data_IF_171988786229
#
_entry.id   IF_171988786229
#
_cell.length_a   1.000
_cell.length_b   1.000
_cell.length_c   1.000
_cell.angle_alpha   90.00
_cell.angle_beta   90.00
_cell.angle_gamma   90.00
#
_symmetry.space_group_name_H-M   'P 1'
#
loop_
_entity.id
_entity.type
_entity.pdbx_description
1 polymer ?
#
# COMPACT_ATOMS: atom_id res chain seq x y z
N UNK A 1 -5.94 14.60 16.46
CA UNK A 1 -7.04 13.96 15.81
C UNK A 1 -8.48 14.95 15.66
N UNK A 2 -8.32 15.21 14.34
CA UNK A 2 -9.32 16.40 13.74
C UNK A 2 -10.32 15.33 12.69
N UNK A 3 -11.33 15.96 12.51
CA UNK A 3 -12.64 15.60 11.89
C UNK A 3 -12.56 16.84 10.63
N UNK A 4 -12.53 16.43 9.51
CA UNK A 4 -12.69 16.83 8.32
C UNK A 4 -13.86 16.62 7.33
N UNK A 5 -14.04 17.59 6.80
CA UNK A 5 -15.50 17.25 5.45
C UNK A 5 -15.06 16.93 4.02
N UNK A 6 -13.36 17.68 3.86
CA UNK A 6 -12.42 16.75 2.92
C UNK A 6 -11.60 15.50 3.08
N UNK A 7 -11.42 15.13 2.19
CA UNK A 7 -10.02 14.47 2.11
C UNK A 7 -8.69 15.05 2.01
N UNK A 8 -7.66 14.81 3.75
CA UNK A 8 -6.73 16.19 4.05
C UNK A 8 -5.71 15.28 2.92
N UNK A 9 -4.86 16.37 3.07
CA UNK A 9 -3.20 15.72 2.07
C UNK A 9 -2.26 14.90 3.11
N UNK A 10 -1.73 14.10 2.38
CA UNK A 10 -1.04 13.09 2.87
C UNK A 10 1.07 13.50 2.77
N UNK A 11 1.13 13.54 3.37
CA UNK A 11 2.79 14.11 3.28
C UNK A 11 3.73 13.37 1.88
N UNK A 12 3.09 11.70 1.70
CA UNK A 12 4.29 11.30 0.52
C UNK A 12 3.03 11.29 -1.07
N UNK A 13 1.57 11.65 -0.44
CA UNK A 13 0.88 11.83 -1.47
C UNK A 13 1.42 13.43 -1.88
N UNK A 14 1.58 14.65 -0.98
CA UNK A 14 1.85 15.96 -1.49
C UNK A 14 3.04 15.94 -2.21
N UNK A 15 4.18 15.13 -1.23
CA UNK A 15 5.44 15.23 -2.20
C UNK A 15 5.71 14.39 -3.55
N UNK A 16 5.17 13.08 -3.64
CA UNK A 16 5.12 12.18 -4.96
C UNK A 16 3.99 12.05 -5.06
N UNK A 17 2.83 12.45 -5.95
CA UNK A 17 1.12 11.72 -5.94
C UNK A 17 1.54 10.65 -6.85
N UNK A 18 2.37 10.42 -7.85
CA UNK A 18 2.34 9.34 -8.60
C UNK A 18 2.86 8.19 -7.80
N UNK A 19 3.60 8.36 -7.03
CA UNK A 19 4.23 7.20 -6.36
C UNK A 19 3.38 6.80 -5.20
N UNK A 20 2.67 7.59 -4.48
CA UNK A 20 1.93 7.59 -3.31
C UNK A 20 0.76 8.21 -3.18
N UNK A 21 -0.57 6.89 -3.42
CA UNK A 21 -1.70 7.54 -3.81
C UNK A 21 -2.51 7.83 -2.07
N UNK A 22 -3.46 8.25 -2.26
CA UNK A 22 -4.29 8.66 -1.07
C UNK A 22 -5.06 7.16 -0.36
N UNK A 23 -4.97 6.03 -0.87
CA UNK A 23 -5.61 4.92 -0.25
C UNK A 23 -4.25 3.80 0.01
N UNK A 24 -3.18 3.84 -0.88
CA UNK A 24 -2.69 3.65 -0.85
C UNK A 24 -2.37 1.51 -0.40
N UNK A 25 -3.52 0.84 -0.69
CA UNK A 25 -3.88 -0.25 -0.33
C UNK A 25 -2.56 -1.05 -0.83
N UNK A 26 -2.46 -2.44 -0.03
CA UNK A 26 -1.37 -3.04 -0.60
C UNK A 26 -1.91 -3.94 -2.05
N UNK A 27 -1.52 -3.76 -2.90
CA UNK A 27 -2.15 -4.55 -4.65
C UNK A 27 -0.95 -4.94 -5.09
N UNK A 28 -0.22 -6.35 -5.04
CA UNK A 28 0.91 -6.91 -5.44
C UNK A 28 0.74 -6.89 -7.11
N UNK A 29 -0.36 -6.13 -7.80
CA UNK A 29 -0.81 -5.70 -8.52
C UNK A 29 -0.64 -4.59 -10.03
N UNK A 30 -0.33 -4.06 -8.27
CA UNK A 30 -0.04 -2.34 -8.68
C UNK A 30 1.32 -1.81 -8.58
N UNK A 31 2.50 -2.31 -9.69
CA UNK A 31 3.79 -1.47 -9.58
C UNK A 31 4.01 -0.44 -9.10
N UNK A 32 4.94 -0.20 -8.13
CA UNK A 32 5.82 1.08 -8.03
C UNK A 32 6.28 1.88 -9.00
N UNK A 33 5.89 2.98 -9.76
CA UNK A 33 6.85 3.54 -10.71
C UNK A 33 7.98 2.72 -10.53
N UNK A 34 9.04 2.65 -9.59
CA UNK A 34 10.71 2.76 -9.52
C UNK A 34 10.50 0.72 -9.17
N UNK A 35 9.53 0.30 -8.67
CA UNK A 35 9.82 -1.30 -8.68
C UNK A 35 8.70 -1.92 -8.64
N UNK A 36 8.39 -3.53 -8.60
CA UNK A 36 7.34 -4.25 -8.57
C UNK A 36 7.33 -4.44 -7.03
N UNK A 37 6.01 -4.47 -6.70
CA UNK A 37 5.25 -4.43 -5.43
C UNK A 37 4.66 -6.26 -5.67
N UNK A 38 4.89 -7.23 -6.52
CA UNK A 38 4.71 -8.64 -6.55
C UNK A 38 5.37 -9.43 -5.41
N UNK A 39 6.71 -8.95 -4.89
CA UNK A 39 6.56 -9.96 -4.12
C UNK A 39 7.55 -8.76 -2.63
N UNK A 40 8.09 -9.53 -1.93
CA UNK A 40 8.37 -8.36 -0.71
C UNK A 40 9.67 -9.07 -0.04
N UNK A 41 10.70 -8.65 0.72
CA UNK A 41 11.40 -9.53 1.88
C UNK A 41 10.99 -9.14 3.11
N UNK A 42 10.64 -10.35 3.71
CA UNK A 42 10.57 -10.73 5.20
C UNK A 42 11.71 -10.81 5.86
N UNK A 43 11.64 -9.69 7.08
CA UNK A 43 12.64 -9.46 8.13
C UNK A 43 12.46 -9.91 8.87
N UNK A 44 13.56 -11.35 9.25
CA UNK A 44 13.82 -11.99 10.17
C UNK A 44 15.27 -12.55 10.71
N UNK A 45 14.99 -13.43 11.20
CA UNK A 45 16.65 -14.60 11.53
C UNK A 45 17.29 -15.06 10.12
N UNK A 46 15.97 -15.64 8.68
CA UNK A 46 16.43 -16.20 7.63
C UNK A 46 15.68 -15.46 6.85
N UNK A 47 16.62 -13.94 6.34
CA UNK A 47 15.41 -13.36 5.51
C UNK A 47 15.18 -14.24 4.02
N UNK A 48 13.79 -14.31 3.62
CA UNK A 48 13.82 -14.44 2.74
C UNK A 48 12.81 -14.06 1.54
N UNK A 49 12.51 -13.90 0.02
CA UNK A 49 11.43 -12.87 -0.48
C UNK A 49 10.32 -14.15 -0.68
N UNK A 50 9.15 -13.50 -0.92
CA UNK A 50 8.40 -13.85 -0.58
C UNK A 50 7.27 -12.89 -1.36
N UNK A 51 6.15 -14.13 -2.09
CA UNK A 51 4.59 -13.27 -2.83
C UNK A 51 4.07 -12.06 -1.65
N UNK A 52 3.67 -11.05 -2.04
CA UNK A 52 2.97 -9.93 -1.82
C UNK A 52 1.61 -10.34 -1.72
N UNK A 53 1.09 -10.67 -0.44
CA UNK A 53 -0.45 -10.67 -0.90
C UNK A 53 -1.60 -9.67 -0.80
N UNK A 54 -2.48 -9.44 -1.34
CA UNK A 54 -3.39 -8.45 -1.41
C UNK A 54 -4.19 -8.07 -0.41
N UNK A 55 -4.44 -6.93 0.07
CA UNK A 55 -4.57 -6.41 1.29
C UNK A 55 -3.55 -6.90 2.63
N UNK A 56 -2.70 -7.19 2.44
CA UNK A 56 -1.31 -7.57 2.74
C UNK A 56 -2.15 -8.95 4.18
N UNK A 57 -2.86 -9.72 2.96
CA UNK A 57 -3.46 -10.69 3.84
C UNK A 57 -4.90 -10.84 4.31
N UNK A 58 -5.30 -9.44 4.74
CA UNK A 58 -6.64 -9.15 4.91
C UNK A 58 -7.68 -8.87 4.13
N UNK A 59 -8.21 -9.58 4.01
CA UNK A 59 -9.50 -9.80 2.67
C UNK A 59 -10.66 -9.03 3.74
N UNK A 60 -10.54 -9.12 4.95
CA UNK A 60 -11.88 -8.25 5.74
C UNK A 60 -12.28 -7.08 4.99
N UNK A 61 -11.25 -6.51 4.61
CA UNK A 61 -11.20 -4.65 4.10
C UNK A 61 -12.07 -4.97 2.42
N UNK A 62 -11.58 -5.97 2.06
CA UNK A 62 -12.21 -6.09 0.38
C UNK A 62 -13.90 -5.04 0.33
N UNK A 63 -14.70 -5.15 1.51
CA UNK A 63 -15.86 -4.72 1.61
C UNK A 63 -15.89 -3.15 1.43
N UNK A 64 -14.96 -2.26 1.63
CA UNK A 64 -15.17 -1.27 1.82
C UNK A 64 -14.50 -0.22 0.48
N UNK A 65 -14.01 -1.03 -0.20
CA UNK A 65 -13.41 -0.72 -1.83
C UNK A 65 -14.14 -1.51 -3.38
N UNK A 66 -15.68 -2.20 -3.01
CA UNK A 66 -15.89 -2.56 -4.30
C UNK A 66 -16.76 -1.92 -4.94
#
# INVERSE_FOLDING_TARGET
IEFTDRQPKTLWNALAPREYPFESNVDPGVPHPRWSQASERLIGPNPVRIKTIKFNGYPQVAGLYK
#
